data_IF_757056430520
#
_entry.id   IF_757056430520
#
_cell.length_a   1.000
_cell.length_b   1.000
_cell.length_c   1.000
_cell.angle_alpha   90.00
_cell.angle_beta   90.00
_cell.angle_gamma   90.00
#
_symmetry.space_group_name_H-M   'P 1'
#
loop_
_entity.id
_entity.type
_entity.pdbx_description
1 polymer ?
#
# COMPACT_ATOMS: atom_id res chain seq x y z
N UNK A 1 -39.96 -2.87 -6.32
CA UNK A 1 -39.07 -2.64 -6.92
C UNK A 1 -37.75 -1.66 -5.96
N UNK A 2 -37.86 -2.46 -4.55
CA UNK A 2 -37.97 -1.25 -2.99
C UNK A 2 -36.63 -2.44 -2.47
N UNK A 3 -36.08 -3.52 -2.72
CA UNK A 3 -34.72 -3.99 -2.09
C UNK A 3 -33.26 -3.58 -2.21
N UNK A 4 -33.45 -2.44 -3.12
CA UNK A 4 -31.89 -1.62 -2.83
C UNK A 4 -31.32 -1.33 -1.93
N UNK A 5 -32.01 -0.93 -1.56
CA UNK A 5 -32.02 -0.01 -0.17
C UNK A 5 -30.92 -0.47 0.66
N UNK A 6 -31.56 -1.29 1.19
CA UNK A 6 -30.74 -2.28 2.51
C UNK A 6 -29.20 -2.78 2.44
N UNK A 7 -29.01 -2.64 1.23
CA UNK A 7 -27.83 -3.88 1.31
C UNK A 7 -26.53 -2.67 1.04
N UNK A 8 -26.67 -1.36 1.19
CA UNK A 8 -25.97 -0.22 0.57
C UNK A 8 -24.96 -0.16 1.89
N UNK A 9 -25.50 0.23 3.12
CA UNK A 9 -24.61 0.68 4.58
C UNK A 9 -23.17 -0.41 4.48
N UNK A 10 -23.89 -1.53 4.26
CA UNK A 10 -22.74 -2.67 4.81
C UNK A 10 -21.64 -2.57 4.26
N UNK A 11 -22.03 -2.38 2.54
CA UNK A 11 -20.84 -2.10 1.40
C UNK A 11 -19.87 -1.52 1.74
N UNK A 12 -20.26 0.15 1.94
CA UNK A 12 -19.46 1.60 2.59
C UNK A 12 -18.55 0.86 3.78
N UNK A 13 -19.08 0.44 4.87
CA UNK A 13 -17.99 0.23 6.31
C UNK A 13 -17.21 -0.59 5.62
N UNK A 14 -17.56 -1.80 5.02
CA UNK A 14 -15.92 -2.46 4.56
C UNK A 14 -15.25 -2.03 3.33
N UNK A 15 -15.48 -1.04 2.64
CA UNK A 15 -14.42 -0.08 1.81
C UNK A 15 -13.73 0.88 2.34
N UNK A 16 -14.66 1.68 3.82
CA UNK A 16 -14.15 2.25 4.61
C UNK A 16 -12.57 1.57 5.31
N UNK A 17 -13.10 0.43 6.21
CA UNK A 17 -11.80 -0.02 6.78
C UNK A 17 -11.03 -0.67 5.60
N UNK A 18 -11.32 -1.03 4.29
CA UNK A 18 -10.07 -1.43 3.28
C UNK A 18 -9.35 -0.02 3.02
N UNK A 19 -9.78 0.92 3.18
CA UNK A 19 -9.64 2.32 2.70
C UNK A 19 -8.45 2.96 3.70
N UNK A 20 -8.89 2.53 4.98
CA UNK A 20 -8.31 2.87 6.65
C UNK A 20 -6.94 2.12 6.50
N UNK A 21 -7.02 0.88 6.11
CA UNK A 21 -5.73 -0.29 6.08
C UNK A 21 -4.97 0.46 5.19
N UNK A 22 -5.13 0.62 3.73
CA UNK A 22 -4.41 0.80 2.38
C UNK A 22 -4.14 2.31 3.49
N UNK A 23 -4.17 3.08 3.86
CA UNK A 23 -4.19 5.07 4.04
C UNK A 23 -3.02 4.81 5.30
N UNK A 24 -3.32 3.70 6.06
CA UNK A 24 -2.45 3.11 7.30
C UNK A 24 -0.99 2.37 6.59
N UNK A 25 -1.02 1.83 5.74
CA UNK A 25 0.33 1.36 5.50
C UNK A 25 1.03 2.01 4.26
N UNK A 26 0.37 2.71 3.56
CA UNK A 26 0.97 3.57 2.58
C UNK A 26 1.00 5.22 2.76
N UNK A 27 0.02 5.49 3.46
CA UNK A 27 0.00 7.43 4.01
C UNK A 27 1.33 7.59 4.53
N UNK A 28 2.59 7.46 5.40
CA UNK A 28 3.69 7.93 5.61
C UNK A 28 4.51 7.48 4.76
N UNK A 29 4.31 6.82 3.48
CA UNK A 29 5.13 6.50 2.70
C UNK A 29 4.81 7.91 1.52
N UNK A 30 3.76 7.75 1.21
CA UNK A 30 3.03 8.94 0.45
C UNK A 30 3.72 10.35 0.97
N UNK A 31 3.55 10.60 2.34
CA UNK A 31 4.20 11.68 2.94
C UNK A 31 5.37 12.11 2.66
N UNK A 32 6.69 11.20 2.74
CA UNK A 32 7.77 11.04 2.83
C UNK A 32 7.77 11.60 0.97
N UNK A 33 6.96 10.66 -0.12
CA UNK A 33 6.93 11.26 -1.68
C UNK A 33 6.66 12.92 -1.42
N UNK A 34 5.53 13.52 -0.95
CA UNK A 34 4.70 14.88 -0.44
C UNK A 34 5.73 15.59 -0.30
N UNK A 35 7.00 15.45 1.40
CA UNK A 35 8.01 16.05 1.40
C UNK A 35 9.00 16.52 0.14
N UNK A 36 9.39 15.62 -0.78
CA UNK A 36 10.29 15.14 -1.93
C UNK A 36 9.70 16.07 -2.39
N UNK A 37 8.96 15.95 -3.15
CA UNK A 37 7.81 16.28 -4.14
C UNK A 37 7.67 18.50 -3.86
N UNK A 38 7.41 18.95 -2.81
CA UNK A 38 7.74 20.26 -2.41
C UNK A 38 9.20 20.90 -2.62
N UNK A 39 10.08 19.82 -2.22
CA UNK A 39 12.09 19.94 -2.24
C UNK A 39 12.17 20.20 -3.60
N UNK A 40 11.17 19.20 -4.69
CA UNK A 40 11.40 19.27 -6.04
C UNK A 40 10.87 20.70 -7.17
N UNK A 41 9.73 20.64 -6.13
CA UNK A 41 8.96 22.23 -6.65
C UNK A 41 9.64 23.59 -6.29
N UNK A 42 10.18 23.31 -5.16
CA UNK A 42 11.32 24.46 -4.99
C UNK A 42 12.97 24.42 -5.79
N UNK A 43 12.64 23.62 -6.65
CA UNK A 43 14.26 22.88 -7.28
C UNK A 43 15.40 23.25 -5.89
N UNK A 44 15.03 22.65 -4.99
CA UNK A 44 16.00 21.91 -3.90
C UNK A 44 17.14 20.84 -4.05
N UNK A 45 18.11 20.61 -4.69
CA UNK A 45 18.71 19.49 -4.46
C UNK A 45 18.99 18.96 -3.40
N UNK A 46 18.90 17.53 -3.12
CA UNK A 46 19.53 17.03 -2.16
C UNK A 46 20.87 17.37 -1.74
N UNK A 47 21.60 17.35 -0.38
CA UNK A 47 22.50 17.65 -0.06
C UNK A 47 22.41 18.45 1.50
N UNK A 48 23.34 18.35 2.19
CA UNK A 48 23.77 19.10 3.73
C UNK A 48 22.89 20.22 4.22
N UNK A 49 23.16 21.17 3.15
CA UNK A 49 22.93 22.63 3.30
C UNK A 49 21.14 22.78 3.72
N UNK A 50 20.26 23.50 4.31
CA UNK A 50 19.34 23.83 4.43
C UNK A 50 18.27 24.19 3.08
N UNK A 51 17.36 23.53 2.74
CA UNK A 51 16.27 24.03 1.37
C UNK A 51 15.76 25.47 1.77
N UNK A 52 16.67 26.33 0.96
CA UNK A 52 15.84 27.99 0.77
C UNK A 52 15.73 28.16 2.48
N UNK A 53 16.32 27.85 3.45
CA UNK A 53 16.43 27.86 4.82
C UNK A 53 14.97 27.10 5.72
N UNK A 54 14.28 26.58 4.82
CA UNK A 54 12.81 25.51 5.29
C UNK A 54 14.26 24.08 5.73
N UNK A 55 13.22 23.62 6.71
CA UNK A 55 13.31 22.53 7.88
C UNK A 55 13.02 21.48 7.02
N UNK A 56 13.25 20.91 5.45
CA UNK A 56 12.43 20.06 4.95
C UNK A 56 13.06 18.58 5.52
N UNK A 57 14.54 18.45 5.71
CA UNK A 57 15.61 17.78 6.20
C UNK A 57 14.25 16.80 7.66
N UNK A 58 14.12 17.32 7.94
CA UNK A 58 13.63 17.05 9.47
C UNK A 58 11.82 16.41 9.38
N UNK A 59 11.94 17.27 8.44
CA UNK A 59 10.21 16.37 8.08
C UNK A 59 10.32 15.13 7.27
N UNK A 60 11.09 15.29 6.11
CA UNK A 60 11.35 13.76 5.64
C UNK A 60 12.12 12.66 6.56
N UNK A 61 12.65 13.45 7.41
CA UNK A 61 13.35 12.49 8.24
C UNK A 61 12.17 11.73 9.22
N UNK A 62 11.40 12.69 9.66
CA UNK A 62 9.94 12.06 11.07
C UNK A 62 9.33 11.67 9.69
N UNK A 63 8.69 11.73 8.35
CA UNK A 63 7.93 10.97 7.96
C UNK A 63 8.39 9.39 7.30
N UNK A 64 9.94 9.94 7.17
CA UNK A 64 10.45 8.53 6.95
C UNK A 64 10.66 7.56 8.09
N UNK A 65 11.13 7.76 9.10
CA UNK A 65 10.79 7.02 10.75
C UNK A 65 9.36 6.37 11.36
N UNK A 66 8.38 7.21 10.55
CA UNK A 66 7.26 6.77 10.74
C UNK A 66 6.88 5.80 9.87
N UNK A 67 7.30 5.59 8.26
CA UNK A 67 6.86 5.26 7.29
C UNK A 67 7.95 3.53 7.60
N UNK A 68 9.04 3.94 8.29
CA UNK A 68 9.96 2.33 8.92
C UNK A 68 9.21 1.72 9.51
N UNK A 69 8.38 2.65 10.55
CA UNK A 69 7.68 1.67 12.01
C UNK A 69 6.46 0.49 11.43
N UNK A 70 5.95 1.30 10.48
CA UNK A 70 4.81 0.57 9.78
C UNK A 70 5.68 -0.27 8.56
N UNK A 71 6.56 0.08 7.89
CA UNK A 71 6.79 -0.68 6.66
C UNK A 71 7.95 -1.43 7.24
N UNK A 72 8.56 -2.03 8.46
CA UNK A 72 9.47 -3.00 8.71
C UNK A 72 9.23 -4.04 9.37
N UNK A 73 7.66 -3.69 10.00
CA UNK A 73 7.56 -5.20 11.10
C UNK A 73 6.25 -5.91 9.58
N UNK A 74 7.18 -7.12 9.02
CA UNK A 74 6.58 -7.89 8.43
C UNK A 74 4.89 -8.60 8.97
N UNK A 75 4.54 -9.01 10.04
CA UNK A 75 3.42 -9.49 10.51
C UNK A 75 2.29 -8.48 10.68
N UNK A 76 2.99 -6.95 10.82
CA UNK A 76 1.45 -5.79 11.11
C UNK A 76 1.87 -5.72 9.24
N UNK A 77 2.64 -5.77 8.38
CA UNK A 77 2.32 -5.81 7.13
C UNK A 77 1.30 -6.66 6.44
N UNK A 78 1.49 -7.84 6.85
CA UNK A 78 0.61 -9.18 6.28
C UNK A 78 -0.82 -9.43 6.90
N UNK A 79 -0.69 -8.77 8.33
CA UNK A 79 -2.39 -8.64 8.81
C UNK A 79 -3.01 -7.60 8.37
N UNK A 80 -2.21 -6.85 8.38
CA UNK A 80 -3.39 -5.49 7.46
C UNK A 80 -3.76 -5.39 6.50
N UNK A 81 -2.60 -6.20 5.56
CA UNK A 81 -3.26 -6.62 4.27
C UNK A 81 -4.14 -7.50 3.99
N UNK A 82 -4.01 -8.55 4.91
CA UNK A 82 -5.04 -9.44 5.22
C UNK A 82 -6.89 -9.00 5.60
N UNK A 83 -6.69 -7.75 6.50
CA UNK A 83 -7.72 -7.55 6.89
C UNK A 83 -8.59 -6.46 5.81
N UNK A 84 -7.34 -5.95 4.80
CA UNK A 84 -7.91 -5.11 3.85
C UNK A 84 -8.31 -6.11 2.58
N UNK A 85 -7.45 -7.06 2.37
CA UNK A 85 -8.41 -8.31 1.34
C UNK A 85 -9.73 -8.33 1.79
N UNK A 86 -9.84 -9.02 3.20
CA UNK A 86 -11.13 -9.64 3.56
C UNK A 86 -12.02 -8.21 3.83
N UNK A 87 -11.64 -7.22 4.36
CA UNK A 87 -12.98 -6.47 3.90
C UNK A 87 -13.20 -5.76 2.51
N UNK A 88 -12.35 -6.19 1.76
CA UNK A 88 -12.61 -5.76 0.08
C UNK A 88 -13.75 -6.89 -0.57
N UNK A 89 -13.37 -8.56 0.01
CA UNK A 89 -14.10 -9.56 -0.33
C UNK A 89 -15.63 -9.48 0.49
N UNK A 90 -15.85 -8.81 1.19
CA UNK A 90 -16.64 -8.54 2.21
C UNK A 90 -17.80 -7.75 1.01
N UNK A 91 -16.85 -6.47 -0.03
CA UNK A 91 -17.49 -5.38 -0.60
C UNK A 91 -17.65 -6.10 -2.11
N UNK A 92 -17.82 -7.44 -1.94
CA UNK A 92 -17.70 -8.04 -3.37
C UNK A 92 -16.60 -8.17 -4.20
N UNK A 93 -15.64 -7.32 -4.07
CA UNK A 93 -14.27 -6.57 -4.87
C UNK A 93 -13.42 -7.51 -4.82
N UNK A 94 -13.49 -9.55 -5.38
CA UNK A 94 -12.38 -9.90 -5.00
C UNK A 94 -10.91 -9.67 -5.81
N UNK A 95 -10.33 -8.69 -7.13
CA UNK A 95 -9.76 -8.16 -7.86
C UNK A 95 -8.88 -7.16 -6.58
N UNK A 96 -9.41 -6.28 -6.06
CA UNK A 96 -9.45 -5.46 -5.45
C UNK A 96 -8.70 -5.95 -3.84
N UNK A 97 -9.20 -7.03 -3.68
CA UNK A 97 -8.63 -7.70 -2.44
C UNK A 97 -7.19 -8.17 -2.62
N UNK A 98 -7.29 -9.41 -3.35
CA UNK A 98 -6.00 -10.09 -4.38
C UNK A 98 -5.33 -9.34 -4.55
N UNK A 99 -5.13 -8.14 -4.89
CA UNK A 99 -3.99 -7.06 -5.56
C UNK A 99 -4.05 -6.11 -4.13
N UNK A 100 -4.91 -6.13 -3.21
CA UNK A 100 -4.12 -5.52 -1.56
C UNK A 100 -3.01 -6.55 -0.58
N UNK A 101 -3.81 -7.74 -0.71
CA UNK A 101 -2.68 -8.55 -0.36
C UNK A 101 -1.11 -9.00 -0.72
N UNK A 102 -1.18 -9.06 -2.12
CA UNK A 102 0.05 -8.86 -3.00
C UNK A 102 0.96 -7.48 -3.09
N UNK A 103 0.36 -6.56 -2.76
CA UNK A 103 0.91 -5.20 -2.97
C UNK A 103 0.98 -4.26 -2.21
N UNK A 104 0.34 -4.64 -0.91
CA UNK A 104 0.51 -3.59 0.04
C UNK A 104 1.79 -4.28 0.82
N UNK A 105 2.44 -4.95 1.19
CA UNK A 105 3.19 -5.51 2.22
C UNK A 105 4.40 -5.39 1.18
N UNK A 106 4.52 -5.28 -0.27
CA UNK A 106 5.69 -4.62 -1.25
C UNK A 106 5.89 -3.18 -1.25
N UNK A 107 4.90 -2.32 -1.65
CA UNK A 107 4.53 -1.07 -1.71
C UNK A 107 4.88 -0.38 -0.75
N UNK A 108 4.33 -0.73 0.62
CA UNK A 108 5.16 0.12 1.97
C UNK A 108 6.05 -0.41 2.45
N UNK A 109 7.17 -0.89 2.10
CA UNK A 109 8.39 -0.28 2.55
C UNK A 109 9.37 -0.49 1.36
N UNK A 110 8.92 -0.50 -0.10
CA UNK A 110 9.54 0.14 -1.10
C UNK A 110 9.29 1.00 -1.30
N UNK A 111 8.42 1.61 -1.48
CA UNK A 111 8.25 3.45 -1.43
C UNK A 111 9.09 4.27 -1.07
N UNK A 112 9.40 3.97 0.02
CA UNK A 112 10.42 4.93 1.06
C UNK A 112 11.67 4.33 0.99
N UNK A 113 12.16 3.35 0.52
CA UNK A 113 13.23 2.75 0.23
C UNK A 113 13.44 3.33 -1.21
N UNK A 114 12.99 3.56 -1.72
CA UNK A 114 13.24 4.05 -2.73
C UNK A 114 13.20 5.90 -3.28
N UNK A 115 12.64 6.48 -1.98
CA UNK A 115 12.76 7.51 -1.70
C UNK A 115 14.35 8.30 -1.05
N UNK A 116 14.80 7.47 -0.58
CA UNK A 116 15.74 7.22 0.17
C UNK A 116 17.26 7.32 -1.16
N UNK A 117 16.84 6.00 -1.55
CA UNK A 117 17.92 6.26 -2.18
C UNK A 117 18.22 7.32 -3.66
N UNK A 118 17.10 7.69 -4.44
CA UNK A 118 16.97 8.55 -5.00
C UNK A 118 16.98 9.94 -4.64
N UNK A 119 16.97 9.98 -3.40
CA UNK A 119 17.48 11.31 -2.53
C UNK A 119 19.17 11.43 -2.34
N UNK A 120 19.71 10.57 -2.39
CA UNK A 120 21.16 10.39 -2.65
C UNK A 120 21.63 11.39 -3.28
N UNK A 121 22.71 12.57 -2.58
CA UNK A 121 24.04 13.14 -3.40
C UNK A 121 25.14 12.86 -3.21
N UNK A 122 25.90 13.11 -4.28
CA UNK A 122 27.46 13.12 -4.69
C UNK A 122 28.19 13.76 -3.21
N UNK A 123 29.33 12.90 -2.79
CA UNK A 123 30.10 13.12 -1.33
C UNK A 123 28.99 13.04 -0.25
N UNK A 124 27.93 11.94 -0.12
CA UNK A 124 27.36 11.04 1.05
C UNK A 124 28.37 9.97 1.30
N UNK A 125 28.93 9.76 2.42
CA UNK A 125 29.85 8.76 2.75
C UNK A 125 28.46 7.37 3.21
N UNK A 126 28.23 6.56 1.71
CA UNK A 126 26.75 5.01 2.25
C UNK A 126 28.46 3.83 1.78
N UNK A 127 28.68 2.86 2.79
CA UNK A 127 29.42 1.99 2.42
C UNK A 127 28.75 1.10 1.58
N UNK A 128 29.25 0.23 1.12
CA UNK A 128 29.49 -0.98 0.31
C UNK A 128 28.05 -1.85 0.68
N UNK A 129 27.33 -1.81 2.26
CA UNK A 129 26.32 -2.41 2.67
C UNK A 129 24.82 -1.49 2.24
N UNK A 130 25.35 0.03 1.83
CA UNK A 130 24.04 1.15 1.74
C UNK A 130 24.25 1.82 3.56
N UNK A 131 24.77 1.48 4.33
CA UNK A 131 25.13 1.73 5.19
C UNK A 131 25.64 3.26 5.55
N UNK A 132 24.65 4.67 5.34
CA UNK A 132 25.97 6.05 5.18
C UNK A 132 25.28 6.60 6.15
N UNK A 133 25.94 8.17 6.81
CA UNK A 133 26.01 8.90 7.51
C UNK A 133 25.20 10.59 6.92
N UNK A 134 24.03 10.01 5.75
CA UNK A 134 24.05 11.47 4.99
C UNK A 134 23.47 12.50 5.16
N UNK A 135 23.59 13.26 5.30
CA UNK A 135 22.82 14.77 5.80
C UNK A 135 21.82 15.26 4.52
N UNK A 136 20.25 15.32 4.58
CA UNK A 136 19.49 15.49 3.44
C UNK A 136 19.07 16.63 4.46
N UNK A 137 19.09 18.05 3.62
CA UNK A 137 18.41 19.11 4.08
C UNK A 137 18.49 19.97 5.09
N UNK A 138 19.88 19.42 5.91
CA UNK A 138 20.27 20.02 7.52
C UNK A 138 19.70 18.79 8.09
N UNK A 139 19.30 18.03 8.22
CA UNK A 139 18.94 16.50 9.00
C UNK A 139 19.70 15.38 8.63
N UNK A 140 20.03 14.55 9.30
CA UNK A 140 20.87 13.48 9.24
C UNK A 140 20.04 12.30 9.35
N UNK A 141 20.46 11.68 8.71
CA UNK A 141 19.63 10.49 8.03
C UNK A 141 20.02 9.27 8.09
N UNK A 142 20.86 8.57 9.18
CA UNK A 142 21.76 7.71 8.73
C UNK A 142 20.94 6.49 9.05
N UNK A 143 20.24 6.55 10.09
CA UNK A 143 19.31 5.44 10.16
C UNK A 143 18.17 4.80 9.50
N UNK A 144 17.55 5.91 8.42
CA UNK A 144 16.74 5.73 7.37
C UNK A 144 17.76 4.69 6.45
N UNK A 145 18.55 5.38 6.05
CA UNK A 145 19.78 4.63 4.94
C UNK A 145 19.85 3.10 5.63
N UNK A 146 20.33 3.29 6.61
CA UNK A 146 20.64 1.67 7.43
C UNK A 146 18.80 1.19 6.90
N UNK A 147 18.02 1.20 7.13
CA UNK A 147 16.78 0.84 7.46
C UNK A 147 16.50 0.13 5.74
N UNK A 148 16.78 1.42 4.60
CA UNK A 148 16.43 0.93 3.22
C UNK A 148 17.34 -0.35 2.95
N UNK A 149 18.27 0.00 3.35
CA UNK A 149 19.51 -1.12 2.96
C UNK A 149 19.07 -2.17 3.42
N UNK A 150 18.20 -2.54 4.32
CA UNK A 150 17.91 -4.09 5.16
C UNK A 150 16.34 -4.53 4.20
N UNK A 151 15.80 -3.66 3.36
CA UNK A 151 14.49 -3.47 2.84
C UNK A 151 14.11 -4.86 1.59
N UNK A 152 15.30 -5.41 0.74
CA UNK A 152 15.32 -6.42 -0.15
C UNK A 152 15.45 -7.73 0.76
N UNK A 153 16.09 -7.50 2.01
CA UNK A 153 16.04 -8.50 2.82
C UNK A 153 14.64 -9.32 3.48
N UNK A 154 14.02 -7.83 4.09
CA UNK A 154 12.74 -7.93 4.10
C UNK A 154 11.41 -8.28 3.53
N UNK A 155 11.80 -7.87 1.74
CA UNK A 155 10.76 -8.33 1.02
C UNK A 155 11.00 -9.87 0.42
N UNK A 156 12.47 -10.52 0.51
CA UNK A 156 12.33 -11.29 0.12
C UNK A 156 12.26 -12.63 1.57
N UNK A 157 12.01 -12.26 2.41
CA UNK A 157 11.09 -13.05 3.93
C UNK A 157 9.97 -12.91 3.47
N UNK A 158 8.93 -11.70 3.15
CA UNK A 158 7.68 -11.87 3.05
C UNK A 158 7.39 -12.26 1.75
N UNK A 159 7.83 -12.34 0.57
CA UNK A 159 7.28 -12.47 -1.09
C UNK A 159 6.51 -13.63 -0.95
N UNK A 160 6.96 -14.61 -0.64
CA UNK A 160 6.65 -16.04 -0.75
C UNK A 160 5.85 -16.45 -0.07
N UNK A 161 4.96 -15.55 1.35
CA UNK A 161 3.92 -16.16 1.91
C UNK A 161 3.17 -15.23 1.23
N UNK A 162 2.94 -13.70 0.83
CA UNK A 162 2.53 -12.87 1.02
C UNK A 162 2.09 -13.49 -1.13
N UNK A 163 2.76 -14.18 -1.60
CA UNK A 163 1.96 -14.74 -3.15
C UNK A 163 0.94 -15.62 -2.67
N UNK A 164 1.42 -16.47 -2.17
CA UNK A 164 0.67 -18.07 -1.61
C UNK A 164 -0.96 -17.51 -1.02
N UNK A 165 -0.67 -16.78 -0.54
CA UNK A 165 -1.80 -16.51 0.39
C UNK A 165 -2.70 -15.32 -1.09
N UNK A 166 -1.85 -14.68 -1.75
CA UNK A 166 -2.49 -13.91 -2.59
C UNK A 166 -3.23 -15.04 -3.41
N UNK A 167 -3.20 -16.19 -4.05
CA UNK A 167 -3.44 -17.39 -4.79
C UNK A 167 -4.89 -17.90 -4.01
N UNK A 168 -4.46 -18.42 -2.92
CA UNK A 168 -5.08 -18.84 -2.28
C UNK A 168 -6.26 -18.55 -1.84
N UNK A 169 -6.37 -16.91 -1.37
CA UNK A 169 -7.36 -16.01 -1.47
C UNK A 169 -8.07 -15.81 -1.93
N UNK A 170 -7.30 -15.39 -3.34
CA UNK A 170 -7.81 -15.07 -4.83
C UNK A 170 -8.77 -16.37 -5.44
N UNK A 171 -8.50 -17.42 -4.98
CA UNK A 171 -9.07 -18.75 -5.70
C UNK A 171 -10.52 -18.84 -4.72
N UNK A 172 -10.62 -18.74 -3.39
CA UNK A 172 -11.03 -18.53 -2.38
C UNK A 172 -12.64 -17.11 -2.63
N UNK A 173 -11.62 -15.91 -3.20
CA UNK A 173 -12.67 -14.94 -3.23
C UNK A 173 -13.13 -14.80 -4.43
N UNK A 174 -12.63 -15.51 -5.56
CA UNK A 174 -13.08 -15.88 -6.98
C UNK A 174 -14.63 -16.89 -6.82
N UNK A 175 -14.41 -17.96 -6.36
CA UNK A 175 -15.52 -18.67 -5.53
C UNK A 175 -16.81 -18.56 -5.13
N UNK A 176 -16.30 -17.21 -4.06
CA UNK A 176 -17.58 -17.34 -2.87
C UNK A 176 -17.91 -15.52 -3.53
N UNK A 177 -17.43 -14.59 -4.23
CA UNK A 177 -17.55 -13.66 -4.49
C UNK A 177 -18.46 -13.41 -6.24
N UNK A 178 -18.27 -14.62 -7.06
CA UNK A 178 -18.78 -14.61 -8.15
C UNK A 178 -20.53 -14.42 -8.24
N UNK A 179 -21.03 -13.49 -8.71
CA UNK A 179 -22.41 -13.65 -8.27
C UNK A 179 -22.93 -13.74 -8.98
N UNK A 180 -23.81 -14.85 -8.02
CA UNK A 180 -24.77 -16.10 -8.34
C UNK A 180 -25.76 -16.07 -9.37
N UNK A 181 -26.32 -16.23 -10.49
CA UNK A 181 -26.86 -16.03 -11.95
C UNK A 181 -28.18 -16.18 -10.52
N UNK A 182 -28.74 -14.62 -11.14
CA UNK A 182 -29.77 -14.19 -10.56
C UNK A 182 -31.21 -15.42 -11.04
N UNK A 183 -31.76 -16.57 -10.33
CA UNK A 183 -32.87 -17.12 -10.98
C UNK A 183 -33.76 -16.46 -11.82
N UNK A 184 -33.65 -16.94 -13.17
CA UNK A 184 -34.73 -16.56 -14.04
C UNK A 184 -35.65 -16.15 -13.61
N UNK A 185 -36.18 -14.29 -14.02
CA UNK A 185 -37.63 -13.75 -13.42
C UNK A 185 -38.74 -15.17 -14.07
N UNK A 186 -39.91 -14.96 -13.30
CA UNK A 186 -41.24 -15.70 -13.45
C UNK A 186 -41.18 -15.33 -15.35
N UNK A 187 -41.13 -13.97 -15.53
CA UNK A 187 -41.01 -13.22 -16.81
C UNK A 187 -40.45 -13.92 -18.11
N UNK A 188 -39.50 -14.34 -17.65
CA UNK A 188 -38.21 -14.92 -18.48
C UNK A 188 -38.64 -16.22 -18.83
N UNK A 189 -38.98 -16.92 -17.79
CA UNK A 189 -39.45 -18.13 -17.59
C UNK A 189 -40.96 -18.57 -18.77
N UNK A 190 -42.23 -17.27 -18.47
CA UNK A 190 -42.97 -17.27 -19.23
C UNK A 190 -42.66 -16.92 -20.44
N UNK A 191 -41.59 -16.22 -21.00
CA UNK A 191 -41.37 -15.51 -22.25
C UNK A 191 -40.90 -16.82 -22.71
N UNK A 192 -40.18 -17.46 -22.42
CA UNK A 192 -39.43 -18.92 -23.05
C UNK A 192 -40.44 -19.92 -23.34
N UNK A 193 -41.51 -20.26 -22.50
CA UNK A 193 -42.67 -20.79 -22.71
C UNK A 193 -43.53 -21.25 -23.97
N UNK A 194 -43.42 -19.23 -24.13
CA UNK A 194 -44.25 -18.88 -25.31
C UNK A 194 -43.51 -19.02 -26.89
N UNK A 195 -42.39 -19.41 -26.85
CA UNK A 195 -41.52 -19.83 -28.20
C UNK A 195 -41.52 -21.55 -28.47
N UNK A 196 -41.78 -22.19 -27.33
CA UNK A 196 -42.29 -23.43 -27.75
C UNK A 196 -43.80 -24.04 -27.88
N UNK A 197 -44.41 -23.22 -28.41
CA UNK A 197 -45.65 -23.14 -28.90
C UNK A 197 -45.78 -22.73 -30.46
#
# INVERSE_FOLDING_TARGET
MQERDAQTPKKNAALTVWSVCVALLLGPALLVWIVRGTALGVQCAPGPELCRGMMLGGGLRDALSLSWIIGTSAFLLIALSLIATLAAFTAHRPLLGTLSMLLLPILAPVLPMLAVYTAKYDGCPVSTDGIGSCVLWGAKMGMSFHTAAGVPDLIYGIADISFALTVVLGILGWCFARPRPKPPTQAAVLAMRRFDE
#
